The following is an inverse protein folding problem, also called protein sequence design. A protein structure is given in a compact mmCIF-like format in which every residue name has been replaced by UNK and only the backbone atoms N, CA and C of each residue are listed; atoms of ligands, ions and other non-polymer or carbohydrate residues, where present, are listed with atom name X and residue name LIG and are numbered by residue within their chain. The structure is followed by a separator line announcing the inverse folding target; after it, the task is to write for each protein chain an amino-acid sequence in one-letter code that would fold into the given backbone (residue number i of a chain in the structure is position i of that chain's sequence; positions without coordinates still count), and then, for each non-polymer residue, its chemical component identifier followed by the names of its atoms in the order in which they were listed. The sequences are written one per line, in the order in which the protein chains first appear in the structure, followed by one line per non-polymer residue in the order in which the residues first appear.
data_IF_916889758304
#
_entry.id   IF_916889758304
#
_cell.length_a   1.000
_cell.length_b   1.000
_cell.length_c   1.000
_cell.angle_alpha   90.00
_cell.angle_beta   90.00
_cell.angle_gamma   90.00
#
_symmetry.space_group_name_H-M   'P 1'
#
loop_
_entity.id
_entity.type
_entity.pdbx_description
1 polymer ?
#
# COMPACT_ATOMS: atom_id res chain seq x y z
N UNK A 1 18.74 -2.87 21.20
CA UNK A 1 17.18 -3.67 20.97
C UNK A 1 16.45 -4.23 21.72
N UNK A 2 15.05 -3.84 22.08
CA UNK A 2 14.13 -5.07 22.82
C UNK A 2 13.82 -6.40 21.51
N UNK A 3 13.59 -7.81 22.31
CA UNK A 3 13.41 -9.03 21.62
C UNK A 3 12.06 -8.58 20.49
N UNK A 4 11.29 -8.04 20.60
CA UNK A 4 10.12 -7.49 19.75
C UNK A 4 10.55 -6.78 18.88
N UNK A 5 11.39 -5.81 18.97
CA UNK A 5 12.12 -4.80 18.01
C UNK A 5 12.23 -5.71 16.84
N UNK A 6 13.85 -6.79 17.05
CA UNK A 6 14.29 -7.36 16.44
C UNK A 6 13.56 -8.56 15.76
N UNK A 7 12.61 -9.12 16.42
CA UNK A 7 11.30 -9.74 15.69
C UNK A 7 10.66 -9.02 14.46
N UNK A 8 10.23 -7.57 14.77
CA UNK A 8 9.61 -6.99 13.33
C UNK A 8 10.82 -6.41 12.66
N UNK A 9 11.88 -6.78 12.38
CA UNK A 9 12.31 -6.07 11.59
C UNK A 9 12.72 -7.38 10.79
N UNK A 10 13.62 -8.58 11.42
CA UNK A 10 13.30 -9.81 10.83
C UNK A 10 12.16 -10.61 9.91
N UNK A 11 10.84 -10.17 10.37
CA UNK A 11 9.83 -10.07 10.02
C UNK A 11 10.06 -9.07 8.73
N UNK A 12 10.07 -8.00 8.77
CA UNK A 12 10.16 -6.79 7.59
C UNK A 12 11.15 -7.63 6.46
N UNK A 13 12.10 -7.44 6.75
CA UNK A 13 13.45 -8.04 5.97
C UNK A 13 12.73 -9.46 5.13
N UNK A 14 12.60 -10.49 5.93
CA UNK A 14 11.99 -11.84 5.20
C UNK A 14 10.46 -11.28 4.52
N UNK A 15 9.73 -10.21 4.97
CA UNK A 15 8.72 -10.23 3.92
C UNK A 15 9.06 -9.56 2.97
N UNK A 16 9.93 -8.75 2.92
CA UNK A 16 10.84 -7.85 1.50
C UNK A 16 11.48 -8.69 0.87
N UNK A 17 12.07 -9.48 1.11
CA UNK A 17 13.17 -10.76 0.59
C UNK A 17 11.69 -11.46 -0.09
N UNK A 18 10.46 -11.87 0.37
CA UNK A 18 9.54 -12.68 -0.25
C UNK A 18 9.09 -12.00 -0.97
N UNK A 19 8.91 -10.70 -1.08
CA UNK A 19 8.03 -9.81 -2.14
C UNK A 19 9.32 -9.64 -3.46
N UNK A 20 10.19 -9.66 -3.18
CA UNK A 20 11.01 -9.44 -4.26
C UNK A 20 11.33 -10.84 -5.24
N UNK A 21 11.89 -11.90 -4.46
CA UNK A 21 11.96 -12.99 -4.19
C UNK A 21 10.58 -13.54 -5.58
N UNK A 22 9.46 -13.08 -5.00
CA UNK A 22 7.85 -13.91 -5.63
C UNK A 22 7.79 -13.59 -7.10
N UNK A 23 8.32 -12.41 -7.22
CA UNK A 23 8.73 -12.32 -8.47
C UNK A 23 9.23 -12.75 -9.86
N UNK A 24 9.87 -13.70 -9.08
CA UNK A 24 10.64 -14.79 -9.91
C UNK A 24 10.19 -16.18 -9.56
N UNK A 25 9.59 -16.32 -8.12
CA UNK A 25 9.11 -17.76 -8.07
C UNK A 25 7.47 -18.41 -7.83
N UNK A 26 6.72 -17.15 -7.47
CA UNK A 26 4.88 -16.84 -7.04
C UNK A 26 4.34 -16.50 -8.24
N UNK A 27 5.02 -15.32 -9.22
CA UNK A 27 4.52 -14.48 -10.40
C UNK A 27 4.18 -16.11 -11.58
N UNK A 28 5.58 -17.08 -11.78
CA UNK A 28 5.48 -17.74 -13.21
C UNK A 28 4.39 -19.18 -12.89
N UNK A 29 4.42 -19.19 -11.23
CA UNK A 29 3.09 -19.95 -10.79
C UNK A 29 1.83 -19.49 -10.93
N UNK A 30 1.52 -18.20 -10.31
CA UNK A 30 0.28 -17.48 -10.84
C UNK A 30 -0.45 -17.73 -12.27
N UNK A 31 0.54 -17.49 -12.94
CA UNK A 31 0.46 -17.13 -14.52
C UNK A 31 -0.17 -18.62 -15.54
N UNK A 32 0.66 -19.66 -14.68
CA UNK A 32 0.40 -20.81 -14.77
C UNK A 32 -1.12 -21.47 -14.70
N UNK A 33 -1.43 -20.67 -13.17
CA UNK A 33 -2.69 -21.14 -12.64
C UNK A 33 -3.97 -20.61 -13.29
N UNK A 34 -3.35 -18.97 -13.56
CA UNK A 34 -4.37 -18.42 -14.40
C UNK A 34 -5.03 -18.78 -16.02
N UNK A 35 -3.70 -19.19 -16.71
CA UNK A 35 -4.05 -20.34 -17.84
C UNK A 35 -4.36 -21.10 -17.93
N UNK A 36 -4.66 -22.21 -16.73
CA UNK A 36 -5.23 -23.43 -16.57
C UNK A 36 -6.87 -23.12 -16.16
N UNK A 37 -7.14 -21.76 -15.78
CA UNK A 37 -8.51 -21.73 -15.25
C UNK A 37 -8.59 -21.63 -14.09
N UNK A 38 -8.08 -22.13 -13.13
CA UNK A 38 -8.06 -22.96 -11.88
C UNK A 38 -8.30 -24.63 -11.77
N UNK A 39 -8.62 -24.75 -12.90
CA UNK A 39 -8.84 -26.27 -12.94
C UNK A 39 -7.37 -27.00 -12.83
N UNK A 40 -7.59 -28.68 -12.13
CA UNK A 40 -6.39 -29.24 -12.29
C UNK A 40 -6.44 -29.82 -13.41
N UNK A 41 -5.12 -30.69 -13.84
CA UNK A 41 -5.31 -31.37 -15.17
C UNK A 41 -6.23 -32.65 -15.66
N UNK A 42 -5.85 -32.88 -14.17
CA UNK A 42 -7.32 -34.07 -13.96
C UNK A 42 -8.47 -33.21 -13.61
N UNK A 43 -9.27 -32.93 -14.53
CA UNK A 43 -10.87 -32.55 -13.89
C UNK A 43 -11.63 -33.45 -12.91
N UNK A 44 -11.65 -32.73 -12.14
CA UNK A 44 -12.91 -33.22 -11.21
C UNK A 44 -12.30 -32.84 -9.02
N UNK A 45 -11.39 -33.06 -8.78
CA UNK A 45 -10.75 -32.66 -7.53
C UNK A 45 -10.22 -30.74 -7.24
N UNK A 46 -10.56 -30.22 -6.28
CA UNK A 46 -9.32 -29.24 -5.83
C UNK A 46 -7.66 -29.85 -5.72
N UNK A 47 -7.53 -29.97 -6.21
CA UNK A 47 -5.62 -30.46 -6.37
C UNK A 47 -5.19 -29.52 -5.55
N UNK A 48 -4.33 -29.90 -4.45
CA UNK A 48 -3.74 -29.37 -3.16
C UNK A 48 -2.53 -28.62 -4.04
N UNK A 49 -1.62 -28.94 -5.05
CA UNK A 49 -0.84 -28.26 -6.07
C UNK A 49 -1.54 -27.06 -6.22
N UNK A 50 -3.07 -26.38 -6.72
CA UNK A 50 -3.54 -25.35 -7.18
C UNK A 50 -3.79 -24.74 -5.57
N UNK A 51 -4.15 -25.24 -4.18
CA UNK A 51 -4.81 -24.07 -3.12
C UNK A 51 -3.41 -23.69 -3.08
N UNK A 52 -2.05 -24.61 -2.98
CA UNK A 52 -0.57 -24.33 -2.64
C UNK A 52 -0.09 -22.87 -3.69
N UNK A 53 -0.24 -23.22 -4.51
CA UNK A 53 -0.34 -21.93 -5.54
C UNK A 53 -1.14 -20.97 -5.51
N UNK A 54 -2.02 -20.94 -5.20
CA UNK A 54 -3.05 -19.76 -4.57
C UNK A 54 -2.76 -19.49 -3.29
N UNK A 55 -2.09 -20.28 -2.34
CA UNK A 55 -2.37 -19.52 -0.79
C UNK A 55 -0.33 -19.26 -1.25
N UNK A 56 0.30 -19.25 -1.87
CA UNK A 56 1.59 -18.63 -2.53
C UNK A 56 1.70 -17.14 -2.88
N UNK A 57 0.69 -17.15 -3.74
CA UNK A 57 0.20 -15.94 -4.48
C UNK A 57 -0.07 -15.14 -4.00
N UNK A 58 -1.19 -15.18 -2.82
CA UNK A 58 -1.70 -14.65 -1.93
C UNK A 58 -0.47 -14.04 -1.09
N UNK A 59 0.00 -14.82 -0.52
CA UNK A 59 1.35 -14.93 0.61
C UNK A 59 1.80 -13.65 0.06
N UNK A 60 2.71 -13.44 -1.43
CA UNK A 60 3.25 -12.96 -2.31
C UNK A 60 3.04 -11.21 -2.16
N UNK A 61 1.68 -11.63 -2.75
CA UNK A 61 1.20 -10.04 -2.62
C UNK A 61 0.59 -9.49 -1.42
N UNK A 62 0.45 -10.07 -0.24
CA UNK A 62 0.35 -9.40 0.99
C UNK A 62 2.11 -9.36 1.59
N UNK A 63 3.23 -9.59 0.98
CA UNK A 63 4.34 -9.54 1.51
C UNK A 63 4.96 -8.74 1.75
N UNK A 64 4.89 -7.48 0.78
CA UNK A 64 5.47 -6.17 0.91
C UNK A 64 4.75 -5.38 2.01
N UNK A 65 3.08 -5.55 2.21
CA UNK A 65 1.83 -4.98 3.11
C UNK A 65 2.82 -5.15 4.13
N UNK A 66 3.05 -6.33 4.58
CA UNK A 66 3.17 -6.73 5.57
C UNK A 66 4.69 -6.81 6.26
N UNK A 67 5.77 -6.11 5.44
CA UNK A 67 6.85 -5.61 6.10
C UNK A 67 7.11 -4.75 6.08
N UNK A 68 6.03 -3.62 5.31
CA UNK A 68 5.85 -2.00 5.77
C UNK A 68 5.07 -1.48 6.89
N UNK A 69 4.22 -2.64 7.09
CA UNK A 69 3.51 -2.69 8.36
C UNK A 69 4.30 -3.32 9.67
N UNK A 70 5.45 -3.95 9.64
CA UNK A 70 6.00 -4.26 10.35
C UNK A 70 7.43 -3.02 11.06
N UNK A 71 7.35 -2.16 9.61
CA UNK A 71 8.67 -1.51 10.11
C UNK A 71 7.72 -0.23 10.75
N UNK A 72 6.31 0.04 10.61
CA UNK A 72 5.68 1.09 10.15
C UNK A 72 5.26 0.66 11.69
N UNK A 73 4.88 -0.46 12.77
CA UNK A 73 4.71 -0.54 13.87
C UNK A 73 6.22 -0.46 15.08
N UNK A 74 6.90 -0.83 14.08
CA UNK A 74 8.08 -0.44 15.03
C UNK A 74 8.22 0.59 15.18
N UNK A 75 8.11 2.00 14.74
CA UNK A 75 7.80 2.94 14.74
C UNK A 75 7.11 3.57 15.56
N UNK A 76 5.71 3.42 15.17
CA UNK A 76 4.53 3.72 16.52
C UNK A 76 5.17 3.91 17.74
N UNK A 77 5.95 2.40 18.16
CA UNK A 77 6.11 1.88 19.53
C UNK A 77 7.17 3.02 19.98
N UNK A 78 7.78 4.01 19.35
CA UNK A 78 8.35 4.90 19.56
C UNK A 78 7.94 6.28 20.30
N UNK A 79 6.53 5.79 19.74
CA UNK A 79 5.58 7.27 20.25
C UNK A 79 4.46 6.81 21.66
N UNK A 80 3.50 7.82 21.73
CA UNK A 80 2.71 7.36 22.76
C UNK A 80 1.57 6.38 22.47
N UNK A 81 1.06 5.63 23.55
CA UNK A 81 -0.12 4.34 22.94
C UNK A 81 -0.80 4.10 22.77
N UNK A 82 -1.35 5.48 22.49
CA UNK A 82 -2.80 6.12 21.42
C UNK A 82 -1.99 6.23 20.27
N UNK A 83 -1.23 6.72 19.57
CA UNK A 83 -1.15 6.47 18.12
C UNK A 83 -0.52 5.32 17.70
N UNK A 84 0.06 4.12 18.80
CA UNK A 84 0.16 2.92 18.54
C UNK A 84 -0.98 2.12 18.10
N UNK A 85 -2.11 2.17 19.10
CA UNK A 85 -3.81 2.27 18.92
C UNK A 85 -4.21 2.36 17.34
N UNK A 86 -3.99 3.46 17.16
CA UNK A 86 -4.84 4.16 16.08
C UNK A 86 -3.84 3.36 14.87
N UNK A 87 -2.60 3.62 15.30
CA UNK A 87 -2.03 2.78 13.40
C UNK A 87 -1.88 1.38 13.26
N UNK A 88 -2.55 0.96 14.60
CA UNK A 88 -2.97 -1.08 14.28
C UNK A 88 -4.12 -0.74 13.84
N UNK A 89 -5.41 -0.02 14.27
CA UNK A 89 -6.52 0.33 13.56
C UNK A 89 -6.21 0.75 11.98
N UNK A 90 -5.77 1.64 11.75
CA UNK A 90 -5.57 1.99 10.58
C UNK A 90 -4.82 1.23 9.40
N UNK A 91 -4.31 -0.06 10.00
CA UNK A 91 -3.58 -1.29 9.30
C UNK A 91 -4.13 -2.15 8.84
N UNK A 92 -4.94 -2.57 10.53
CA UNK A 92 -5.98 -3.61 10.28
C UNK A 92 -7.21 -3.00 9.07
N UNK A 93 -7.66 -1.68 8.92
CA UNK A 93 -8.53 -1.71 8.17
C UNK A 93 -7.78 -1.44 6.98
N UNK A 94 -7.17 -1.37 6.65
CA UNK A 94 -6.38 -1.51 5.45
C UNK A 94 -5.98 -2.86 4.77
N UNK A 95 -5.58 -3.59 5.27
CA UNK A 95 -5.36 -5.05 5.36
C UNK A 95 -7.09 -5.63 5.22
N UNK A 96 -7.75 -5.02 5.84
CA UNK A 96 -8.72 -5.73 5.09
C UNK A 96 -9.49 -5.09 4.02
N UNK A 97 -9.56 -3.94 3.89
CA UNK A 97 -10.11 -3.34 2.69
C UNK A 97 -9.28 -3.55 1.24
N UNK A 98 -7.73 -3.72 1.68
CA UNK A 98 -6.48 -4.41 0.39
C UNK A 98 -7.57 -6.29 -0.14
N UNK A 99 -7.68 -6.41 1.22
CA UNK A 99 -8.36 -8.10 0.52
C UNK A 99 -9.43 -7.97 -0.03
N UNK A 100 -10.37 -7.02 -0.43
CA UNK A 100 -11.52 -7.10 -0.75
C UNK A 100 -11.14 -6.98 -2.77
N UNK A 101 -11.69 -8.11 -2.87
CA UNK A 101 -11.27 -8.67 -4.20
C UNK A 101 -12.01 -8.31 -5.41
N UNK A 102 -12.91 -7.68 -5.24
CA UNK A 102 -13.32 -6.49 -6.49
C UNK A 102 -14.17 -5.43 -5.37
N UNK A 103 -13.97 -4.02 -6.21
CA UNK A 103 -14.41 -2.94 -5.85
C UNK A 103 -15.54 -2.28 -6.44
N UNK A 104 -16.70 -1.29 -6.37
CA UNK A 104 -17.32 -1.28 -7.87
C UNK A 104 -16.84 0.04 -8.12
N UNK A 105 -17.10 0.13 -9.74
CA UNK A 105 -16.23 0.93 -10.28
C UNK A 105 -16.69 1.79 -10.38
N UNK A 106 -15.44 2.82 -9.87
CA UNK A 106 -15.28 4.45 -9.54
C UNK A 106 -15.98 4.98 -11.06
N UNK A 107 -16.62 5.72 -10.74
CA UNK A 107 -16.71 6.98 -12.09
C UNK A 107 -15.62 7.55 -12.41
N UNK A 108 -15.29 7.70 -13.29
CA UNK A 108 -13.96 8.70 -14.08
C UNK A 108 -14.24 10.31 -13.38
N UNK A 109 -14.97 10.95 -12.67
CA UNK A 109 -15.29 12.19 -11.88
C UNK A 109 -14.10 11.59 -10.67
N UNK A 110 -14.10 10.30 -10.21
CA UNK A 110 -13.49 10.43 -8.52
C UNK A 110 -11.84 9.66 -9.20
N UNK A 111 -11.36 9.86 -9.93
CA UNK A 111 -9.63 9.57 -10.29
C UNK A 111 -9.55 11.09 -10.67
N UNK A 112 -10.25 11.69 -11.08
CA UNK A 112 -9.84 13.47 -11.85
C UNK A 112 -9.81 13.98 -10.48
N UNK A 113 -10.74 14.26 -9.53
CA UNK A 113 -10.66 14.88 -7.96
C UNK A 113 -9.74 14.08 -7.36
N UNK A 114 -9.45 12.73 -7.00
CA UNK A 114 -8.50 12.46 -6.67
C UNK A 114 -6.74 12.18 -6.84
N UNK A 115 -6.79 12.52 -8.26
CA UNK A 115 -5.33 13.47 -8.62
C UNK A 115 -5.20 14.31 -8.29
N UNK A 116 -6.24 15.48 -8.79
CA UNK A 116 -6.49 17.00 -8.32
C UNK A 116 -6.12 17.03 -6.66
N UNK A 117 -6.48 16.14 -6.12
CA UNK A 117 -6.33 16.17 -4.57
C UNK A 117 -5.27 15.84 -4.21
N UNK A 118 -4.22 14.78 -4.45
CA UNK A 118 -3.01 14.65 -4.98
C UNK A 118 -1.87 15.34 -4.75
N UNK A 119 -2.12 16.30 -6.01
CA UNK A 119 -1.44 17.60 -6.58
C UNK A 119 -1.65 18.63 -5.53
N UNK A 120 -2.99 19.05 -4.79
CA UNK A 120 -2.67 19.58 -4.02
C UNK A 120 -2.20 19.70 -2.72
N UNK A 121 -2.48 18.48 -2.47
CA UNK A 121 -1.63 18.13 -1.29
C UNK A 121 0.13 17.45 -1.72
N UNK A 122 0.74 17.20 -2.51
CA UNK A 122 2.04 17.77 -3.10
C UNK A 122 2.14 19.26 -3.37
N UNK A 123 1.77 20.09 -3.36
CA UNK A 123 1.85 21.78 -3.66
C UNK A 123 1.83 21.73 -1.98
N UNK A 124 0.86 21.15 -1.22
CA UNK A 124 0.70 21.21 0.10
C UNK A 124 2.32 21.54 0.91
N UNK A 125 2.29 20.16 0.54
CA UNK A 125 3.63 20.03 1.76
C UNK A 125 5.24 20.88 1.14
N UNK A 126 5.50 21.10 -0.47
CA UNK A 126 6.02 22.29 -0.54
C UNK A 126 6.21 23.90 -0.36
N UNK A 127 4.96 24.16 0.14
CA UNK A 127 4.34 25.33 0.59
C UNK A 127 4.12 26.06 1.93
N UNK A 128 4.01 24.30 2.86
CA UNK A 128 3.96 24.84 4.20
C UNK A 128 4.92 24.68 4.96
N UNK A 129 5.13 25.62 5.83
CA UNK A 129 5.99 25.79 7.00
C UNK A 129 5.26 25.53 8.16
N UNK A 130 6.03 24.94 8.84
CA UNK A 130 5.16 24.99 10.39
C UNK A 130 5.79 23.80 11.96
N UNK A 131 4.79 24.22 13.26
CA UNK A 131 5.59 23.96 14.41
C UNK A 131 4.36 23.20 14.78
N UNK A 132 4.71 21.77 14.89
CA UNK A 132 3.75 20.75 15.34
C UNK A 132 4.20 20.13 16.38
N UNK A 133 3.08 19.58 17.56
CA UNK A 133 3.67 18.43 18.59
C UNK A 133 4.23 17.63 17.60
N UNK A 134 5.53 16.91 18.44
CA UNK A 134 6.48 16.45 17.16
C UNK A 134 5.85 15.04 16.98
N UNK A 135 5.40 14.35 18.44
CA UNK A 135 4.89 12.79 17.83
C UNK A 135 3.43 13.19 16.94
N UNK A 136 2.62 14.21 16.96
CA UNK A 136 1.42 14.13 16.21
C UNK A 136 2.17 13.89 14.24
N UNK A 137 3.19 14.88 14.25
CA UNK A 137 4.03 15.03 13.22
C UNK A 137 4.47 14.22 12.70
N UNK A 138 5.02 13.07 13.42
CA UNK A 138 5.53 11.57 13.57
C UNK A 138 4.72 10.80 13.48
N UNK A 139 3.70 10.51 13.87
CA UNK A 139 2.97 9.89 13.37
C UNK A 139 2.41 9.45 12.11
N UNK A 140 2.03 11.35 11.97
CA UNK A 140 1.28 11.37 10.50
C UNK A 140 2.56 11.07 9.21
N UNK A 141 3.47 11.30 9.69
CA UNK A 141 4.93 11.48 8.54
C UNK A 141 4.96 9.69 8.60
N UNK A 142 5.69 8.64 9.47
CA UNK A 142 5.17 7.53 9.38
C UNK A 142 3.99 6.70 8.98
N UNK A 143 3.10 7.18 8.86
CA UNK A 143 1.64 6.81 8.13
C UNK A 143 1.74 6.89 6.69
N UNK A 144 2.34 7.91 6.67
CA UNK A 144 2.46 8.96 5.40
C UNK A 144 3.67 8.02 4.09
N UNK A 145 4.43 7.75 4.94
CA UNK A 145 5.97 7.03 4.62
C UNK A 145 5.07 5.14 4.09
N UNK A 146 4.46 5.05 5.24
CA UNK A 146 3.82 3.18 5.08
C UNK A 146 3.16 3.38 3.58
N UNK A 147 2.23 4.35 3.62
CA UNK A 147 0.89 4.52 2.50
C UNK A 147 1.39 4.73 0.97
N UNK A 148 2.88 5.57 0.99
CA UNK A 148 3.29 5.74 -0.28
C UNK A 148 4.60 4.91 -0.70
N UNK A 149 4.90 4.15 0.83
CA UNK A 149 5.96 2.61 0.67
C UNK A 149 5.33 1.87 -0.11
N UNK A 150 3.49 1.80 0.10
CA UNK A 150 2.51 0.63 -0.43
C UNK A 150 2.48 1.05 -1.84
N UNK A 151 1.64 2.35 -1.91
CA UNK A 151 1.48 3.06 -3.46
C UNK A 151 2.91 2.90 -4.28
N UNK A 152 3.61 2.91 -4.07
CA UNK A 152 5.17 2.85 -4.64
C UNK A 152 5.27 1.06 -5.21
N UNK A 153 4.96 0.27 -4.23
CA UNK A 153 4.79 -0.92 -4.83
C UNK A 153 3.68 -1.58 -5.33
N UNK A 154 2.62 -1.51 -5.33
CA UNK A 154 1.32 -1.65 -6.02
C UNK A 154 1.69 -0.79 -7.69
N UNK A 155 2.56 0.20 -7.58
CA UNK A 155 2.90 0.74 -9.04
C UNK A 155 4.42 0.19 -9.89
N UNK A 156 4.82 0.11 -9.24
CA UNK A 156 6.46 -0.54 -9.53
C UNK A 156 6.41 -2.12 -9.32
N UNK A 157 6.56 -2.54 -8.28
CA UNK A 157 6.08 -4.22 -8.38
C UNK A 157 5.14 -5.03 -8.72
N UNK A 158 4.25 -4.38 -8.82
CA UNK A 158 2.92 -4.85 -9.38
C UNK A 158 2.30 -4.87 -10.29
N UNK A 159 2.66 -3.52 -10.56
CA UNK A 159 2.57 -2.82 -12.54
C UNK A 159 3.55 -2.95 -13.81
N UNK A 160 4.51 -3.69 -13.22
CA UNK A 160 5.67 -3.64 -14.44
C UNK A 160 5.77 -5.49 -14.62
N UNK A 161 4.95 -6.04 -13.94
CA UNK A 161 4.75 -7.32 -13.56
C UNK A 161 3.45 -8.52 -13.91
N UNK A 162 2.50 -7.92 -13.73
CA UNK A 162 0.92 -7.83 -13.82
C UNK A 162 0.59 -7.51 -15.00
N UNK A 163 0.98 -7.46 -16.48
CA UNK A 163 0.88 -7.01 -17.86
C UNK A 163 -0.44 -5.90 -17.64
N UNK A 164 -0.25 -5.38 -16.69
CA UNK A 164 -1.29 -4.05 -16.38
C UNK A 164 -0.93 -2.80 -17.87
N UNK A 165 0.47 -3.07 -18.09
CA UNK A 165 0.79 -2.07 -19.35
C UNK A 165 0.43 -2.35 -20.33
N UNK A 166 0.18 -3.86 -20.49
CA UNK A 166 0.45 -4.61 -22.23
C UNK A 166 -1.41 -4.70 -22.43
N UNK A 167 -2.20 -3.30 -22.99
CA UNK A 167 -3.32 -2.83 -23.14
C UNK A 167 -4.01 -4.48 -24.40
N UNK A 168 -2.95 -4.54 -25.15
CA UNK A 168 -3.85 -6.08 -26.22
C UNK A 168 -4.47 -7.95 -25.39
N UNK A 169 -3.93 -7.41 -24.11
CA UNK A 169 -3.86 -8.33 -23.09
C UNK A 169 -5.31 -8.41 -22.38
N UNK A 170 -5.62 -7.44 -21.90
CA UNK A 170 -6.64 -6.55 -21.41
C UNK A 170 -8.08 -6.49 -21.83
N UNK A 171 -8.43 -7.45 -23.18
CA UNK A 171 -8.88 -7.78 -23.93
C UNK A 171 -10.55 -8.25 -22.77
N UNK A 172 -10.19 -8.71 -21.73
CA UNK A 172 -11.18 -9.88 -20.84
C UNK A 172 -11.87 -8.74 -20.25
N UNK A 173 -13.50 -8.66 -20.15
CA UNK A 173 -14.05 -7.80 -19.31
C UNK A 173 -13.61 -8.34 -17.40
N UNK A 174 -13.24 -9.46 -17.21
CA UNK A 174 -12.72 -9.66 -16.08
C UNK A 174 -11.14 -8.27 -15.42
N UNK A 175 -10.41 -8.74 -16.56
CA UNK A 175 -8.72 -7.89 -16.22
C UNK A 175 -9.75 -5.84 -16.00
N UNK A 176 -10.54 -6.19 -16.75
CA UNK A 176 -11.36 -4.33 -16.48
C UNK A 176 -11.62 -3.89 -15.26
N UNK A 177 -12.38 -4.53 -14.21
CA UNK A 177 -12.51 -4.55 -12.86
C UNK A 177 -11.21 -4.97 -12.24
N UNK A 178 -10.65 -6.25 -12.71
CA UNK A 178 -9.39 -5.80 -11.44
C UNK A 178 -8.58 -4.97 -11.52
N UNK A 179 -8.07 -4.13 -12.59
CA UNK A 179 -7.88 -3.00 -13.05
C UNK A 179 -8.62 -1.71 -12.70
N UNK A 180 -9.35 -1.81 -12.23
CA UNK A 180 -10.35 -0.41 -11.80
C UNK A 180 -10.00 -0.58 -10.38
N UNK A 181 -10.17 -1.74 -9.75
CA UNK A 181 -10.16 -2.25 -8.28
C UNK A 181 -8.47 -1.73 -7.78
N UNK A 182 -7.36 -2.59 -8.00
CA UNK A 182 -6.50 -1.99 -8.23
C UNK A 182 -6.00 -0.45 -8.38
N UNK A 183 -6.65 0.08 -8.96
CA UNK A 183 -6.15 1.46 -9.54
C UNK A 183 -6.53 2.28 -8.53
N UNK A 184 -8.05 1.88 -7.98
CA UNK A 184 -9.10 2.93 -6.60
C UNK A 184 -8.32 2.85 -5.47
N UNK A 185 -7.55 1.47 -5.04
CA UNK A 185 -6.37 1.30 -3.82
C UNK A 185 -5.39 1.66 -4.08
N UNK A 186 -4.49 2.05 -5.25
CA UNK A 186 -3.40 2.70 -5.24
C UNK A 186 -3.78 3.73 -5.51
N UNK A 187 -4.79 4.44 -5.79
CA UNK A 187 -5.60 6.27 -5.55
C UNK A 187 -5.32 6.84 -4.39
N UNK A 188 -6.19 5.51 -3.70
CA UNK A 188 -6.62 6.03 -2.08
C UNK A 188 -5.20 5.93 -1.33
N UNK A 189 -4.66 4.99 -1.43
CA UNK A 189 -3.22 4.94 -0.64
C UNK A 189 -2.75 6.68 -1.24
N UNK A 190 -2.15 7.01 -2.26
CA UNK A 190 -1.71 8.06 -2.73
C UNK A 190 -2.34 9.18 -2.05
N UNK A 191 -3.85 9.30 -2.19
CA UNK A 191 -4.52 10.51 -0.81
C UNK A 191 -4.12 10.00 0.55
N UNK A 192 -4.53 8.90 0.58
CA UNK A 192 -3.92 8.97 2.48
C UNK A 192 -2.36 9.19 2.83
N UNK A 193 -1.19 8.67 1.93
CA UNK A 193 -0.03 9.39 1.94
C UNK A 193 -0.02 10.35 2.09
N UNK A 194 0.03 10.93 0.67
CA UNK A 194 0.50 12.52 0.57
C UNK A 194 -0.91 13.49 1.49
N UNK A 195 -1.86 13.16 1.70
CA UNK A 195 -2.68 13.98 3.04
C UNK A 195 -2.20 14.07 4.56
N UNK A 196 -1.42 12.55 4.55
CA UNK A 196 -0.79 12.79 5.95
C UNK A 196 0.71 13.48 5.63
N UNK A 197 1.18 13.64 4.79
CA UNK A 197 2.87 14.37 4.28
C UNK A 197 2.52 15.49 5.02
N UNK A 198 1.55 16.16 3.53
CA UNK A 198 0.80 17.66 3.84
C UNK A 198 0.48 17.89 5.09
N UNK A 199 -0.26 17.11 5.53
CA UNK A 199 -0.79 17.20 7.37
C UNK A 199 0.31 17.65 8.24
N UNK A 200 1.12 16.34 8.13
CA UNK A 200 2.54 16.05 8.77
C UNK A 200 3.39 17.59 9.16
N UNK A 201 3.21 18.34 7.89
CA UNK A 201 4.08 19.42 7.64
C UNK A 201 3.06 21.21 8.17
N UNK A 202 1.86 20.73 7.41
CA UNK A 202 1.03 22.13 8.08
C UNK A 202 0.64 22.25 9.41
N UNK A 203 1.37 22.98 10.37
CA UNK A 203 1.92 23.18 11.68
C UNK A 203 1.69 25.01 12.00
N UNK A 204 1.31 25.85 11.43
CA UNK A 204 1.29 27.14 11.58
C UNK A 204 2.41 27.76 10.93
N UNK A 205 1.63 29.16 10.20
CA UNK A 205 1.84 30.41 9.90
C UNK A 205 2.41 31.16 10.91
N UNK A 206 3.17 31.56 11.71
CA UNK A 206 4.13 32.77 12.85
C UNK A 206 3.80 33.23 11.53
N UNK A 207 2.97 34.58 10.95
CA UNK A 207 3.37 35.79 10.13
C UNK A 207 4.16 36.69 11.01
N UNK A 208 5.35 36.53 10.82
CA UNK A 208 6.14 37.40 11.57
C UNK A 208 5.92 38.41 11.43
N UNK A 209 5.63 39.66 12.11
CA UNK A 209 5.70 40.79 12.03
C UNK A 209 7.19 41.01 12.11
N UNK A 210 7.86 41.25 10.83
CA UNK A 210 8.75 42.24 10.43
C UNK A 210 7.99 43.54 11.04
N UNK A 211 8.80 44.12 12.05
CA UNK A 211 8.66 45.42 12.36
C UNK A 211 10.21 45.64 12.34
N UNK A 212 10.91 46.90 11.48
CA UNK A 212 11.84 47.10 11.57
C UNK A 212 12.01 48.33 12.22
N UNK A 213 12.93 47.82 13.86
CA UNK A 213 13.27 49.11 14.50
C UNK A 213 14.74 48.75 14.01
#
# INVERSE_FOLDING_TARGET
MKRIERILVAVAVVAFLYAIAGNYIALPGYLRFLERGGTSAAGNHMDMAVVLGAMRTILWMYAFNLGAMALYFLDLRRLDRRYLRIGMAIAAIWIAFWSLPSLPRMPAAFYITAGSAVLLAIFAVHVGGGNHRPERARFLFSTAVLFLAMATWEVCGLGSTGRILHPEQVVLERSQTLLATQTTKLMLAFLIGWGCLAASLRGGTIVGNFSPH
#
